data_IF_029742847025
#
_entry.id   IF_029742847025
#
_cell.length_a   1.000
_cell.length_b   1.000
_cell.length_c   1.000
_cell.angle_alpha   90.00
_cell.angle_beta   90.00
_cell.angle_gamma   90.00
#
_symmetry.space_group_name_H-M   'P 1'
#
loop_
_entity.id
_entity.type
_entity.pdbx_description
1 polymer ?
#
# COMPACT_ATOMS: atom_id res chain seq x y z
N UNK A 1 11.22 -97.27 -47.08
CA UNK A 1 10.34 -97.82 -46.58
C UNK A 1 8.86 -96.86 -46.62
N UNK A 2 7.90 -97.49 -46.49
CA UNK A 2 6.61 -97.20 -46.74
C UNK A 2 5.92 -95.14 -46.76
N UNK A 3 5.04 -94.37 -46.93
CA UNK A 3 3.40 -95.17 -47.77
C UNK A 3 2.79 -93.96 -47.55
N UNK A 4 2.18 -93.74 -48.44
CA UNK A 4 0.84 -92.90 -48.21
C UNK A 4 0.76 -91.04 -47.72
N UNK A 5 0.31 -90.36 -47.94
CA UNK A 5 -0.70 -89.91 -49.06
C UNK A 5 -1.29 -88.95 -48.98
N UNK A 6 -2.16 -88.23 -50.04
CA UNK A 6 -3.12 -87.04 -49.97
C UNK A 6 -2.86 -85.50 -49.25
N UNK A 7 -2.95 -84.33 -49.90
CA UNK A 7 -3.59 -83.32 -50.50
C UNK A 7 -3.20 -82.51 -49.68
N UNK A 8 -3.02 -81.22 -50.47
CA UNK A 8 -3.34 -79.84 -49.70
C UNK A 8 -3.06 -78.84 -51.02
N UNK A 9 -3.72 -77.68 -50.71
CA UNK A 9 -4.68 -76.30 -51.46
C UNK A 9 -3.29 -75.58 -51.90
N UNK A 10 -3.44 -75.13 -52.88
CA UNK A 10 -3.21 -73.81 -52.83
C UNK A 10 -3.83 -72.53 -52.99
N UNK A 11 -3.54 -71.83 -51.85
CA UNK A 11 -4.47 -70.76 -51.34
C UNK A 11 -3.44 -69.31 -51.58
N UNK A 12 -3.90 -68.43 -52.24
CA UNK A 12 -2.74 -67.34 -52.89
C UNK A 12 -2.92 -66.13 -51.40
N UNK A 13 -2.00 -65.83 -50.98
CA UNK A 13 -2.06 -64.66 -50.33
C UNK A 13 -2.18 -63.27 -50.60
N UNK A 14 -3.23 -62.39 -50.17
CA UNK A 14 -3.16 -60.73 -50.65
C UNK A 14 -2.58 -60.23 -48.60
N UNK A 15 -1.89 -59.55 -49.45
CA UNK A 15 -1.67 -58.76 -47.42
C UNK A 15 -2.59 -57.35 -48.00
N UNK A 16 -3.55 -57.40 -46.73
CA UNK A 16 -4.06 -56.37 -46.37
C UNK A 16 -3.36 -56.00 -45.61
N UNK A 17 -3.16 -54.61 -44.95
CA UNK A 17 -2.73 -53.33 -44.64
C UNK A 17 -3.89 -52.84 -43.89
N UNK A 18 -4.50 -52.52 -42.96
CA UNK A 18 -5.85 -52.18 -41.77
C UNK A 18 -4.90 -50.61 -41.80
N UNK A 19 -5.71 -50.10 -42.42
CA UNK A 19 -5.53 -48.04 -42.10
C UNK A 19 -5.99 -47.88 -41.07
N UNK A 20 -5.43 -47.65 -39.57
CA UNK A 20 -6.29 -47.53 -38.04
C UNK A 20 -7.31 -45.98 -38.46
N UNK A 21 -8.16 -46.09 -38.73
CA UNK A 21 -9.22 -44.65 -39.28
C UNK A 21 -9.40 -44.27 -38.25
N UNK A 22 -8.38 -42.91 -37.81
CA UNK A 22 -8.42 -42.33 -36.62
C UNK A 22 -9.44 -41.07 -36.35
N UNK A 23 -10.79 -41.60 -36.13
CA UNK A 23 -12.24 -40.76 -35.31
C UNK A 23 -11.23 -38.98 -35.39
N UNK A 24 -11.80 -38.01 -36.22
CA UNK A 24 -10.87 -36.81 -36.66
C UNK A 24 -12.52 -35.77 -35.29
N UNK A 25 -13.36 -36.47 -34.81
CA UNK A 25 -14.11 -35.68 -33.80
C UNK A 25 -12.88 -35.57 -32.62
N UNK A 26 -12.35 -36.87 -32.45
CA UNK A 26 -11.79 -37.09 -30.97
C UNK A 26 -10.32 -36.55 -30.78
N UNK A 27 -9.87 -36.74 -31.63
CA UNK A 27 -8.69 -35.76 -32.14
C UNK A 27 -8.81 -33.93 -31.74
N UNK A 28 -9.92 -33.41 -32.20
CA UNK A 28 -10.07 -32.17 -31.90
C UNK A 28 -10.70 -31.80 -30.15
N UNK A 29 -11.34 -32.44 -29.51
CA UNK A 29 -11.87 -32.77 -28.16
C UNK A 29 -10.83 -33.08 -27.29
N UNK A 30 -9.89 -33.70 -26.97
CA UNK A 30 -8.45 -33.77 -26.89
C UNK A 30 -8.18 -32.97 -25.69
N UNK A 31 -7.54 -32.19 -26.79
CA UNK A 31 -7.09 -30.88 -26.62
C UNK A 31 -8.04 -29.61 -25.60
N UNK A 32 -9.28 -29.27 -26.10
CA UNK A 32 -9.85 -28.59 -25.21
C UNK A 32 -10.56 -29.24 -24.08
N UNK A 33 -10.78 -30.64 -24.22
CA UNK A 33 -10.91 -31.54 -22.33
C UNK A 33 -9.90 -30.81 -21.90
N UNK A 34 -8.18 -31.68 -22.16
CA UNK A 34 -7.24 -31.10 -21.71
C UNK A 34 -6.98 -29.37 -20.89
N UNK A 35 -7.32 -28.82 -21.66
CA UNK A 35 -7.32 -27.47 -21.31
C UNK A 35 -8.25 -27.25 -20.47
N UNK A 36 -9.66 -27.65 -19.93
CA UNK A 36 -10.32 -27.03 -19.40
C UNK A 36 -10.09 -27.91 -18.08
N UNK A 37 -9.30 -28.94 -18.29
CA UNK A 37 -9.15 -30.20 -16.81
C UNK A 37 -7.57 -29.01 -16.25
N UNK A 38 -6.62 -28.40 -17.58
CA UNK A 38 -6.46 -27.41 -16.26
C UNK A 38 -6.01 -26.66 -15.85
N UNK A 39 -7.77 -25.61 -16.60
CA UNK A 39 -8.03 -24.83 -15.86
C UNK A 39 -8.81 -25.00 -14.33
N UNK A 40 -9.28 -26.23 -14.14
CA UNK A 40 -10.07 -26.90 -13.07
C UNK A 40 -8.72 -26.97 -12.33
N UNK A 41 -7.19 -27.77 -12.81
CA UNK A 41 -6.43 -27.83 -12.40
C UNK A 41 -5.80 -26.70 -11.14
N UNK A 42 -5.38 -25.65 -12.21
CA UNK A 42 -4.83 -24.21 -11.93
C UNK A 42 -5.92 -23.56 -11.01
N UNK A 43 -7.18 -23.92 -11.07
CA UNK A 43 -8.47 -23.30 -9.91
C UNK A 43 -8.02 -24.02 -8.52
N UNK A 44 -7.93 -25.45 -8.72
CA UNK A 44 -8.25 -25.99 -7.62
C UNK A 44 -6.83 -26.27 -6.56
N UNK A 45 -5.56 -26.01 -7.38
CA UNK A 45 -4.46 -25.53 -7.13
C UNK A 45 -4.12 -24.09 -6.26
N UNK A 46 -4.74 -23.08 -7.24
CA UNK A 46 -4.95 -21.73 -6.54
C UNK A 46 -6.00 -22.32 -5.16
N UNK A 47 -7.00 -22.50 -4.82
CA UNK A 47 -8.08 -22.90 -3.80
C UNK A 47 -7.19 -23.39 -2.72
N UNK A 48 -6.33 -24.70 -3.05
CA UNK A 48 -5.46 -25.64 -2.04
C UNK A 48 -4.15 -24.09 -1.51
N UNK A 49 -3.77 -23.15 -1.99
CA UNK A 49 -2.96 -22.68 -2.22
C UNK A 49 -3.22 -21.43 -1.32
N UNK A 50 -4.35 -20.93 -1.46
CA UNK A 50 -5.06 -20.09 -0.62
C UNK A 50 -4.96 -20.47 0.92
N UNK A 51 -5.30 -21.65 1.12
CA UNK A 51 -5.10 -22.05 2.72
C UNK A 51 -3.70 -22.82 3.04
N UNK A 52 -2.50 -22.11 2.15
CA UNK A 52 -1.09 -22.93 2.58
C UNK A 52 -0.27 -22.03 1.94
N UNK A 53 0.08 -20.57 2.23
CA UNK A 53 1.43 -20.50 1.69
C UNK A 53 2.41 -20.08 2.63
N UNK A 54 3.31 -20.07 1.94
CA UNK A 54 4.28 -20.10 3.54
C UNK A 54 5.37 -18.57 2.63
N UNK A 55 6.02 -18.17 3.64
CA UNK A 55 6.83 -16.69 3.70
C UNK A 55 8.35 -17.20 2.56
N UNK A 56 8.47 -16.50 1.73
CA UNK A 56 9.56 -16.58 0.96
C UNK A 56 11.02 -15.76 1.19
N UNK A 57 11.86 -15.88 1.13
CA UNK A 57 12.69 -14.85 0.62
C UNK A 57 13.09 -13.99 -0.21
N UNK A 58 13.80 -13.18 -0.12
CA UNK A 58 13.90 -12.15 -1.16
C UNK A 58 14.30 -11.86 -2.40
N UNK A 59 15.07 -12.96 -2.86
CA UNK A 59 15.63 -13.47 -4.10
C UNK A 59 14.97 -13.46 -5.12
N UNK A 60 13.76 -14.49 -4.60
CA UNK A 60 12.76 -15.38 -5.21
C UNK A 60 11.59 -14.21 -5.64
N UNK A 61 11.47 -13.01 -4.97
CA UNK A 61 10.32 -12.01 -5.45
C UNK A 61 10.42 -11.54 -6.48
N UNK A 62 9.23 -11.54 -7.21
CA UNK A 62 9.22 -10.36 -8.28
C UNK A 62 9.80 -9.05 -8.16
N UNK A 63 10.14 -8.52 -8.88
CA UNK A 63 10.57 -7.13 -9.23
C UNK A 63 9.90 -6.03 -8.71
N UNK A 64 8.51 -5.76 -8.92
CA UNK A 64 7.82 -5.08 -8.33
C UNK A 64 7.31 -5.26 -6.47
N UNK A 65 7.74 -6.50 -6.04
CA UNK A 65 7.93 -6.66 -4.59
C UNK A 65 9.55 -6.25 -4.02
N UNK A 66 10.19 -6.48 -4.72
CA UNK A 66 11.88 -5.88 -4.59
C UNK A 66 12.01 -4.47 -3.88
N UNK A 67 11.15 -4.02 -2.97
CA UNK A 67 11.38 -2.67 -2.26
C UNK A 67 12.39 -1.92 -1.39
N UNK A 68 13.13 -3.17 -0.58
CA UNK A 68 13.61 -3.86 0.35
C UNK A 68 14.51 -4.82 0.50
N UNK A 69 15.98 -5.05 0.01
CA UNK A 69 16.90 -5.52 -0.15
C UNK A 69 17.22 -5.88 0.96
N UNK A 70 17.67 -4.83 2.27
CA UNK A 70 17.60 -5.44 3.61
C UNK A 70 17.15 -6.04 4.25
N UNK A 71 15.57 -6.80 3.88
CA UNK A 71 14.94 -7.83 4.43
C UNK A 71 14.77 -8.76 3.70
N UNK A 72 15.58 -9.84 4.51
CA UNK A 72 16.17 -10.88 3.87
C UNK A 72 14.76 -12.10 3.33
N UNK A 73 14.25 -11.91 4.57
CA UNK A 73 13.01 -13.16 4.46
C UNK A 73 11.96 -12.83 5.01
N UNK A 74 10.47 -13.43 5.25
CA UNK A 74 9.65 -13.59 5.70
C UNK A 74 8.57 -12.71 4.69
N UNK A 75 9.10 -12.68 3.47
CA UNK A 75 7.91 -11.63 2.52
C UNK A 75 7.43 -12.86 2.28
N UNK A 76 5.43 -11.97 1.73
CA UNK A 76 4.76 -12.62 1.31
C UNK A 76 4.86 -13.49 0.02
N UNK A 77 4.38 -14.55 -0.66
CA UNK A 77 4.49 -14.55 -1.86
C UNK A 77 3.60 -13.89 -2.54
N UNK A 78 3.28 -13.31 -4.01
CA UNK A 78 2.65 -13.24 -5.11
C UNK A 78 1.28 -14.04 -4.71
N UNK A 79 0.04 -13.24 -4.20
CA UNK A 79 -1.58 -14.38 -3.93
C UNK A 79 -2.74 -13.38 -4.42
N UNK A 80 -2.85 -13.49 -5.60
CA UNK A 80 -3.93 -12.66 -6.43
C UNK A 80 -5.20 -13.19 -5.99
N UNK A 81 -5.90 -12.90 -4.42
CA UNK A 81 -6.95 -13.22 -4.30
C UNK A 81 -6.78 -12.26 -3.11
N UNK A 82 -7.44 -11.11 -3.02
CA UNK A 82 -8.26 -10.40 -1.76
C UNK A 82 -8.11 -11.17 -0.54
N UNK A 83 -9.39 -11.64 -1.02
CA UNK A 83 -9.14 -13.05 0.45
C UNK A 83 -8.00 -13.26 1.05
N UNK A 84 -7.09 -14.36 0.39
CA UNK A 84 -5.97 -14.24 1.24
C UNK A 84 -4.86 -13.28 1.11
N UNK A 85 -4.94 -12.33 0.74
CA UNK A 85 -4.53 -10.95 1.48
C UNK A 85 -4.90 -10.41 2.98
N UNK A 86 -6.49 -10.42 2.87
CA UNK A 86 -7.03 -10.12 4.09
C UNK A 86 -6.78 -11.04 5.31
N UNK A 87 -6.57 -12.40 5.05
CA UNK A 87 -6.92 -13.08 5.91
C UNK A 87 -5.32 -13.26 6.30
N UNK A 88 -4.32 -12.95 5.68
CA UNK A 88 -2.81 -12.69 6.04
C UNK A 88 -2.27 -11.67 6.82
N UNK A 89 -3.06 -10.66 7.52
CA UNK A 89 -3.03 -9.61 8.69
C UNK A 89 -3.20 -10.40 9.97
N UNK A 90 -3.49 -11.52 9.92
CA UNK A 90 -3.21 -12.88 11.29
C UNK A 90 -2.11 -13.99 11.45
N UNK A 91 -1.34 -13.27 10.08
CA UNK A 91 -0.02 -13.77 10.36
C UNK A 91 1.47 -13.15 10.08
N UNK A 92 2.35 -13.21 11.05
CA UNK A 92 3.58 -13.24 10.75
C UNK A 92 4.30 -13.23 9.42
N UNK A 93 4.74 -12.21 9.18
CA UNK A 93 5.28 -11.38 7.70
C UNK A 93 5.81 -10.45 7.72
N UNK A 94 6.76 -9.53 7.06
CA UNK A 94 7.04 -8.54 7.04
C UNK A 94 6.43 -7.11 6.73
N UNK A 95 5.39 -7.27 6.34
CA UNK A 95 4.02 -6.55 6.76
C UNK A 95 3.29 -6.48 7.87
N UNK A 96 3.22 -7.29 8.46
CA UNK A 96 2.10 -7.52 9.79
C UNK A 96 2.50 -5.99 10.48
N UNK A 97 3.36 -5.59 10.82
CA UNK A 97 3.64 -4.22 11.64
C UNK A 97 2.92 -3.19 11.13
N UNK A 98 3.53 -3.26 9.62
CA UNK A 98 3.19 -1.66 8.55
C UNK A 98 1.41 -1.71 8.68
N UNK A 99 0.92 -3.01 8.88
CA UNK A 99 -0.92 -3.18 8.80
C UNK A 99 -1.17 -3.01 9.93
N UNK A 100 -0.56 -3.30 11.31
CA UNK A 100 -1.00 -3.45 12.21
C UNK A 100 -1.14 -1.67 13.57
N UNK A 101 0.64 -1.11 12.76
CA UNK A 101 0.12 0.07 12.74
C UNK A 101 -0.65 1.15 12.77
N UNK A 102 -0.71 1.10 11.58
CA UNK A 102 -2.06 2.28 10.65
C UNK A 102 -3.10 1.81 11.11
N UNK A 103 -3.70 0.29 11.35
CA UNK A 103 -5.46 -0.30 11.29
C UNK A 103 -5.31 -0.02 12.44
N UNK A 104 -4.57 -0.09 14.02
CA UNK A 104 -5.00 0.72 15.11
C UNK A 104 -4.92 1.82 15.44
N UNK A 105 -4.08 2.50 14.04
CA UNK A 105 -4.09 3.91 14.37
C UNK A 105 -5.12 4.76 13.54
N UNK A 106 -5.47 4.00 12.77
CA UNK A 106 -6.94 4.68 11.94
C UNK A 106 -8.16 4.20 13.08
N UNK A 107 -8.44 3.31 13.60
CA UNK A 107 -9.57 3.24 14.63
C UNK A 107 -9.17 4.24 15.90
N UNK A 108 -8.10 4.32 15.91
CA UNK A 108 -7.85 5.51 17.08
C UNK A 108 -8.37 6.31 16.29
N UNK A 109 -7.88 7.34 15.36
CA UNK A 109 -8.36 8.76 15.13
C UNK A 109 -9.60 8.77 14.58
N UNK A 110 -10.29 7.66 13.85
CA UNK A 110 -12.13 7.49 13.89
C UNK A 110 -12.43 7.43 15.10
N UNK A 111 -12.91 6.95 16.26
CA UNK A 111 -13.26 7.05 17.60
C UNK A 111 -12.69 8.59 17.91
N UNK A 112 -11.51 8.98 18.01
CA UNK A 112 -11.30 10.40 18.61
C UNK A 112 -12.28 11.38 17.59
N UNK A 113 -12.13 11.40 16.52
CA UNK A 113 -12.57 12.22 15.71
C UNK A 113 -14.14 12.16 15.60
N UNK A 114 -15.01 11.00 15.74
CA UNK A 114 -16.59 10.97 15.94
C UNK A 114 -16.70 11.51 17.48
N UNK A 115 -15.91 11.28 18.73
CA UNK A 115 -15.81 11.63 20.06
C UNK A 115 -15.43 13.45 19.92
N UNK A 116 -14.53 13.50 19.30
CA UNK A 116 -14.38 15.47 19.02
C UNK A 116 -15.91 15.88 18.58
N UNK A 117 -16.57 15.43 17.46
CA UNK A 117 -17.83 15.82 16.82
C UNK A 117 -19.01 15.85 18.05
N UNK A 118 -19.26 14.97 18.52
CA UNK A 118 -20.27 14.85 19.45
C UNK A 118 -20.45 15.08 20.91
N UNK A 119 -18.73 16.24 21.41
CA UNK A 119 -18.50 17.20 22.29
C UNK A 119 -19.30 18.25 22.14
N UNK A 120 -19.67 18.20 23.53
CA UNK A 120 -20.29 19.42 24.05
C UNK A 120 -20.70 20.72 23.06
N UNK A 121 -21.48 21.77 22.55
CA UNK A 121 -21.22 23.06 22.08
C UNK A 121 -20.70 24.13 22.71
N UNK A 122 -21.59 23.88 24.01
CA UNK A 122 -20.62 24.68 25.16
C UNK A 122 -19.15 24.85 25.86
N UNK A 123 -18.55 23.85 24.99
CA UNK A 123 -17.26 23.76 24.98
C UNK A 123 -16.35 24.24 24.14
N UNK A 124 -17.01 25.05 22.97
CA UNK A 124 -16.70 25.74 21.99
C UNK A 124 -17.32 27.24 21.58
N UNK A 125 -16.24 28.34 21.20
CA UNK A 125 -16.54 29.98 20.72
C UNK A 125 -17.59 29.79 19.58
N UNK A 126 -16.94 28.91 18.65
CA UNK A 126 -18.08 28.85 17.40
C UNK A 126 -17.70 27.06 16.97
N UNK A 127 -18.77 26.53 17.57
CA UNK A 127 -18.66 25.26 17.72
C UNK A 127 -18.81 24.25 16.09
N UNK A 128 -19.08 25.41 14.83
CA UNK A 128 -19.92 24.77 13.72
C UNK A 128 -18.31 24.88 12.93
N UNK A 129 -17.65 26.07 13.28
CA UNK A 129 -16.56 26.50 12.48
C UNK A 129 -15.30 25.72 12.96
N UNK A 130 -15.04 25.53 14.60
CA UNK A 130 -14.54 24.70 14.97
C UNK A 130 -14.26 23.23 15.01
N UNK A 131 -15.50 22.76 14.97
CA UNK A 131 -15.58 21.28 14.35
C UNK A 131 -15.50 20.73 12.92
N UNK A 132 -15.69 21.82 11.97
CA UNK A 132 -15.26 21.82 10.40
C UNK A 132 -13.80 21.38 10.26
N UNK A 133 -13.11 22.52 11.00
CA UNK A 133 -11.37 22.80 11.03
C UNK A 133 -10.89 21.63 11.15
N UNK A 134 -10.93 21.14 12.58
CA UNK A 134 -10.74 19.84 12.92
C UNK A 134 -11.25 18.43 12.52
N UNK A 135 -12.75 18.47 11.61
CA UNK A 135 -13.04 17.29 10.71
C UNK A 135 -12.26 17.16 9.89
N UNK A 136 -11.63 18.38 9.02
CA UNK A 136 -10.80 18.17 7.82
C UNK A 136 -9.62 17.28 8.48
N UNK A 137 -9.21 17.47 9.57
CA UNK A 137 -7.83 17.14 10.11
C UNK A 137 -8.52 15.56 10.18
N UNK A 138 -9.77 15.40 11.17
CA UNK A 138 -9.94 13.60 10.85
C UNK A 138 -9.82 13.28 10.06
N UNK A 139 -10.26 13.90 8.96
CA UNK A 139 -10.83 13.25 7.50
C UNK A 139 -9.31 12.66 6.78
N UNK A 140 -8.48 13.66 6.96
CA UNK A 140 -7.11 13.61 6.21
C UNK A 140 -6.21 12.05 6.66
N UNK A 141 -6.20 12.14 8.84
CA UNK A 141 -5.48 11.49 8.90
C UNK A 141 -6.63 10.25 8.92
N UNK A 142 -7.74 9.42 8.69
CA UNK A 142 -8.53 8.38 8.79
C UNK A 142 -8.05 8.09 7.37
N UNK A 143 -8.20 9.15 6.38
CA UNK A 143 -7.93 8.70 4.96
C UNK A 143 -6.41 8.07 4.73
N UNK A 144 -5.43 9.13 4.86
CA UNK A 144 -4.00 8.16 5.37
C UNK A 144 -3.92 7.12 5.70
N UNK A 145 -4.30 6.84 7.49
CA UNK A 145 -4.41 5.74 7.54
C UNK A 145 -4.58 4.36 7.14
N UNK A 146 -6.74 4.60 6.03
CA UNK A 146 -7.23 3.99 5.96
C UNK A 146 -6.22 3.44 4.09
N UNK A 147 -6.05 4.04 3.62
CA UNK A 147 -5.50 3.80 2.38
C UNK A 147 -4.09 2.86 2.73
N UNK A 148 -3.16 3.44 3.62
CA UNK A 148 -1.99 2.68 4.11
C UNK A 148 -2.00 1.46 4.39
N UNK A 149 -2.62 1.38 5.16
CA UNK A 149 -3.08 -0.38 6.24
C UNK A 149 -3.51 -1.29 5.26
N UNK A 150 -4.40 -0.65 4.25
CA UNK A 150 -5.18 -1.45 3.02
C UNK A 150 -4.06 -1.45 1.90
N UNK A 151 -3.03 -0.95 1.94
CA UNK A 151 -1.84 -0.91 0.63
C UNK A 151 -1.32 -1.85 1.30
N UNK A 152 -0.81 -2.11 2.52
CA UNK A 152 0.28 -3.18 2.71
C UNK A 152 -0.59 -4.46 3.04
N UNK A 153 -1.83 -4.18 3.08
CA UNK A 153 -2.75 -5.62 3.58
C UNK A 153 -2.98 -5.97 1.79
N UNK A 154 -2.82 -5.52 0.71
CA UNK A 154 -3.27 -6.09 -0.28
C UNK A 154 -1.36 -5.65 -1.49
N UNK A 155 -0.60 -5.45 -0.81
CA UNK A 155 0.46 -5.27 -1.80
C UNK A 155 1.16 -6.16 -2.37
N UNK A 156 1.02 -7.65 -1.54
CA UNK A 156 1.10 -8.92 -2.72
C UNK A 156 0.08 -9.71 -3.46
N UNK A 157 -1.07 -8.56 -3.74
CA UNK A 157 -1.68 -9.07 -4.84
C UNK A 157 -1.46 -9.55 -6.50
N UNK A 158 -1.29 -8.17 -7.01
CA UNK A 158 -0.86 -8.27 -8.12
C UNK A 158 0.34 -6.94 -8.51
N UNK A 159 0.84 -7.01 -9.31
CA UNK A 159 1.81 -5.46 -9.77
C UNK A 159 0.78 -4.24 -9.80
N UNK A 160 -0.47 -4.72 -10.45
CA UNK A 160 -1.17 -3.81 -10.96
C UNK A 160 -1.96 -3.24 -9.71
N UNK A 161 -2.46 -4.18 -8.89
CA UNK A 161 -3.20 -3.43 -7.43
C UNK A 161 -2.47 -2.84 -6.61
N UNK A 162 -1.05 -3.52 -6.75
CA UNK A 162 -0.10 -3.08 -5.82
C UNK A 162 0.28 -1.26 -6.25
N UNK A 163 0.61 -1.45 -7.31
CA UNK A 163 0.95 0.49 -7.79
C UNK A 163 -0.08 1.14 -7.63
N UNK A 164 -1.53 0.48 -8.03
CA UNK A 164 -2.85 1.24 -7.65
C UNK A 164 -3.03 1.61 -5.75
N UNK A 165 -2.63 0.95 -5.58
CA UNK A 165 -2.76 1.12 -3.60
C UNK A 165 -1.93 1.88 -3.30
N UNK A 166 -0.38 1.88 -4.01
CA UNK A 166 0.62 2.59 -3.91
C UNK A 166 0.37 4.34 -3.98
N UNK A 167 -0.31 4.69 -5.20
CA UNK A 167 -0.66 6.04 -5.22
C UNK A 167 -1.75 6.40 -4.28
N UNK A 168 -2.64 5.27 -3.94
CA UNK A 168 -3.55 6.09 -2.72
C UNK A 168 -2.66 6.36 -1.73
N UNK A 169 -2.07 4.85 -0.80
CA UNK A 169 -0.56 5.16 0.53
C UNK A 169 -0.25 7.05 0.82
N UNK A 170 0.42 7.03 -0.78
CA UNK A 170 1.11 8.12 -1.31
C UNK A 170 0.14 9.56 -0.76
N UNK A 171 -1.10 9.31 -1.49
CA UNK A 171 -2.02 11.01 -1.76
C UNK A 171 -2.32 10.78 -0.15
N UNK A 172 -2.24 9.63 0.70
CA UNK A 172 -2.89 10.06 1.83
C UNK A 172 -1.66 10.90 2.74
N UNK A 173 -0.93 10.67 2.43
CA UNK A 173 0.12 11.33 3.53
C UNK A 173 0.12 12.71 2.76
N UNK A 174 -0.36 13.22 1.70
CA UNK A 174 -0.40 14.82 1.39
C UNK A 174 -1.47 15.00 2.04
N UNK A 175 -2.72 14.16 1.93
CA UNK A 175 -3.85 14.73 2.51
C UNK A 175 -4.13 14.85 4.35
N UNK A 176 -3.64 13.82 5.17
CA UNK A 176 -2.74 14.48 6.34
C UNK A 176 -2.21 15.48 6.46
N UNK A 177 -1.18 15.79 5.45
CA UNK A 177 -0.42 16.77 5.80
C UNK A 177 -0.81 18.51 5.50
N UNK A 178 -1.71 18.03 4.47
CA UNK A 178 -2.75 19.44 4.51
C UNK A 178 -3.78 19.63 5.24
N UNK A 179 -4.83 18.43 5.62
CA UNK A 179 -5.79 18.60 6.70
C UNK A 179 -4.63 19.22 8.38
N UNK A 180 -3.86 18.97 8.56
CA UNK A 180 -3.14 19.35 9.77
C UNK A 180 -3.08 20.69 10.01
N UNK A 181 -3.03 21.51 8.67
CA UNK A 181 -2.35 22.25 8.44
C UNK A 181 -3.83 23.51 9.11
N UNK A 182 -5.01 22.71 8.71
CA UNK A 182 -6.40 23.16 8.38
C UNK A 182 -6.90 24.04 9.92
N UNK A 183 -6.77 23.15 10.90
CA UNK A 183 -6.82 23.57 12.29
C UNK A 183 -6.14 24.26 13.13
N UNK A 184 -4.38 24.32 12.78
CA UNK A 184 -3.39 24.89 13.02
C UNK A 184 -3.23 26.25 12.68
N UNK A 185 -3.44 26.66 11.03
CA UNK A 185 -3.43 27.73 10.88
C UNK A 185 -4.90 29.06 11.04
N UNK A 186 -5.80 28.23 11.18
CA UNK A 186 -7.20 28.60 11.56
C UNK A 186 -7.05 29.17 13.03
N UNK A 187 -6.12 28.59 14.18
CA UNK A 187 -6.47 29.45 15.52
C UNK A 187 -4.63 30.21 15.45
N UNK A 188 -4.17 30.02 14.74
CA UNK A 188 -2.88 30.56 14.62
C UNK A 188 -3.27 32.46 13.47
N UNK A 189 -3.70 32.12 12.73
CA UNK A 189 -4.28 33.77 12.67
C UNK A 189 -5.31 34.06 12.19
N UNK A 190 -6.43 33.64 14.01
CA UNK A 190 -7.71 33.93 14.36
C UNK A 190 -8.14 34.93 13.80
N UNK A 191 -7.57 36.38 14.16
CA UNK A 191 -7.75 37.05 14.00
C UNK A 191 -7.10 38.77 12.90
N UNK A 192 -6.46 37.50 12.28
CA UNK A 192 -5.97 37.90 10.60
C UNK A 192 -6.15 36.91 9.50
N UNK A 193 -7.54 37.13 9.09
CA UNK A 193 -8.36 36.30 8.07
C UNK A 193 -7.16 36.10 6.54
N UNK A 194 -7.06 37.30 6.06
CA UNK A 194 -5.52 37.33 5.10
C UNK A 194 -4.77 36.38 4.85
N UNK A 195 -3.90 36.55 6.04
CA UNK A 195 -2.80 35.49 5.97
C UNK A 195 -3.28 33.97 5.97
N UNK A 196 -4.26 33.74 6.64
CA UNK A 196 -5.01 32.53 6.92
C UNK A 196 -5.33 32.23 5.70
N UNK A 197 -5.98 32.54 4.68
CA UNK A 197 -6.80 31.82 3.88
C UNK A 197 -5.27 31.97 2.45
N UNK A 198 -4.30 32.77 2.52
CA UNK A 198 -3.02 32.76 2.03
C UNK A 198 -2.45 31.29 2.09
N UNK A 199 -2.27 31.28 3.29
CA UNK A 199 -1.46 30.02 3.45
C UNK A 199 -2.10 28.43 3.46
N UNK A 200 -3.68 28.62 3.69
CA UNK A 200 -4.44 27.40 3.24
C UNK A 200 -4.46 27.61 1.77
N UNK A 201 -4.56 28.66 0.57
CA UNK A 201 -4.58 28.19 -0.32
C UNK A 201 -3.33 27.63 -1.12
N UNK A 202 -2.17 28.11 -0.10
CA UNK A 202 -0.39 27.58 -0.58
C UNK A 202 -0.58 26.20 0.07
N UNK A 203 -1.12 25.72 0.72
CA UNK A 203 -1.51 24.47 1.46
C UNK A 203 -1.49 23.33 0.54
N UNK A 204 -2.93 23.88 0.21
CA UNK A 204 -4.04 23.14 -1.05
C UNK A 204 -3.37 22.87 -2.08
N UNK A 205 -2.45 24.03 -3.12
CA UNK A 205 -1.95 23.98 -4.04
C UNK A 205 -0.69 22.99 -3.81
N UNK A 206 0.23 23.26 -3.09
CA UNK A 206 1.14 22.39 -2.61
C UNK A 206 0.90 20.63 -2.47
N UNK A 207 -0.18 20.29 -1.81
CA UNK A 207 -0.81 19.36 -1.19
C UNK A 207 -1.45 18.43 -2.50
N UNK A 208 -1.97 18.93 -3.40
CA UNK A 208 -2.78 18.74 -4.92
C UNK A 208 -1.49 18.70 -5.85
N UNK A 209 -0.56 19.03 -5.70
CA UNK A 209 0.72 19.08 -6.85
C UNK A 209 1.46 17.71 -6.21
N UNK A 210 1.49 17.52 -4.80
CA UNK A 210 2.05 16.17 -4.25
C UNK A 210 1.61 14.99 -4.81
N UNK A 211 0.41 15.11 -4.85
CA UNK A 211 -1.03 14.03 -5.03
C UNK A 211 -0.89 13.72 -6.28
N UNK A 212 -0.56 14.93 -7.17
CA UNK A 212 -0.19 14.42 -8.76
C UNK A 212 0.95 13.92 -9.08
N UNK A 213 2.04 14.75 -8.37
CA UNK A 213 3.49 14.20 -8.80
C UNK A 213 3.43 12.26 -8.34
N UNK A 214 2.76 11.80 -6.82
CA UNK A 214 2.38 10.76 -6.40
C UNK A 214 1.80 9.73 -7.27
N UNK A 215 0.72 9.81 -8.61
CA UNK A 215 0.34 9.29 -9.83
C UNK A 215 1.24 8.69 -10.86
N UNK A 216 2.44 9.60 -10.93
CA UNK A 216 3.39 8.93 -11.92
C UNK A 216 4.07 7.69 -11.16
N UNK A 217 3.84 6.63 -11.95
CA UNK A 217 4.49 5.30 -11.87
C UNK A 217 6.03 4.89 -11.50
N UNK A 218 6.56 5.96 -12.52
CA UNK A 218 7.95 5.73 -11.40
C UNK A 218 8.21 6.32 -9.70
N UNK A 219 7.59 7.37 -9.42
CA UNK A 219 7.38 7.81 -8.25
C UNK A 219 7.84 6.73 -7.25
N UNK A 220 6.32 5.28 -7.34
CA UNK A 220 6.58 4.37 -6.61
C UNK A 220 8.14 3.56 -6.79
N UNK A 221 9.09 3.56 -7.57
CA UNK A 221 10.10 2.71 -7.94
C UNK A 221 10.95 3.27 -6.61
N UNK A 222 12.07 2.12 -6.33
CA UNK A 222 13.06 2.19 -5.28
C UNK A 222 13.91 2.92 -5.31
N UNK A 223 14.39 3.45 -6.57
CA UNK A 223 15.03 4.19 -7.02
C UNK A 223 14.88 5.72 -6.15
N UNK A 224 13.49 5.80 -6.32
CA UNK A 224 12.56 7.64 -6.22
C UNK A 224 12.35 7.48 -4.60
N UNK A 225 12.96 6.82 -3.73
CA UNK A 225 12.75 6.51 -2.32
C UNK A 225 12.90 8.24 -1.60
N UNK A 226 14.47 8.38 -1.95
CA UNK A 226 14.91 9.78 -1.70
C UNK A 226 14.04 10.88 -1.93
N UNK A 227 13.33 11.22 -3.34
CA UNK A 227 12.62 11.97 -4.03
C UNK A 227 11.23 11.90 -3.13
N UNK A 228 10.75 11.16 -3.34
CA UNK A 228 9.02 10.74 -2.15
C UNK A 228 9.31 11.32 -0.86
N UNK A 229 10.18 11.08 -0.01
CA UNK A 229 10.81 11.59 1.22
C UNK A 229 10.90 13.02 1.13
N UNK A 230 11.89 13.53 0.21
CA UNK A 230 12.11 14.94 0.14
C UNK A 230 10.56 16.12 -0.44
N UNK A 231 10.00 15.64 -1.13
CA UNK A 231 8.63 15.91 -1.55
C UNK A 231 7.61 16.14 -0.66
N UNK A 232 7.60 15.02 0.48
CA UNK A 232 6.75 15.06 1.84
C UNK A 232 7.28 15.48 3.12
N UNK A 233 8.59 15.59 2.94
CA UNK A 233 9.03 16.38 4.08
C UNK A 233 8.93 17.82 3.54
N UNK A 234 9.47 18.16 2.52
CA UNK A 234 9.43 19.66 1.94
C UNK A 234 7.57 20.26 2.36
N UNK A 235 6.90 19.40 1.91
CA UNK A 235 5.64 19.84 1.93
C UNK A 235 5.41 20.04 3.68
N UNK A 236 5.63 18.94 4.63
CA UNK A 236 5.79 19.24 5.58
C UNK A 236 6.44 20.83 6.53
N UNK A 237 7.35 20.72 6.08
CA UNK A 237 8.32 21.84 6.44
C UNK A 237 7.92 23.00 5.62
N UNK A 238 7.09 23.84 4.81
CA UNK A 238 6.59 24.53 4.34
C UNK A 238 5.68 25.23 5.55
N UNK A 239 5.54 24.71 6.51
CA UNK A 239 5.16 25.20 7.61
C UNK A 239 5.77 26.37 8.47
N UNK A 240 7.55 26.30 8.23
CA UNK A 240 8.03 26.98 8.38
C UNK A 240 7.80 28.80 8.40
N UNK A 241 7.30 29.06 7.02
CA UNK A 241 7.04 30.05 6.21
C UNK A 241 5.75 30.91 7.51
N UNK A 242 4.77 30.25 7.42
CA UNK A 242 3.20 30.72 8.33
C UNK A 242 3.75 30.66 9.47
N UNK A 243 4.53 29.63 10.19
CA UNK A 243 5.29 30.24 11.77
C UNK A 243 6.07 31.53 11.73
N UNK A 244 7.07 31.48 11.11
CA UNK A 244 7.93 32.50 11.06
C UNK A 244 7.10 34.02 10.57
N UNK A 245 5.93 34.12 10.10
CA UNK A 245 5.20 35.11 9.54
C UNK A 245 4.25 35.41 10.91
N UNK A 246 3.89 34.17 11.45
CA UNK A 246 3.05 34.66 12.90
C UNK A 246 4.27 34.88 13.93
N UNK A 247 5.22 35.03 14.33
CA UNK A 247 6.35 34.90 15.60
C UNK A 247 6.43 36.15 14.98
N UNK A 248 6.89 36.99 13.82
CA UNK A 248 6.87 38.09 13.81
C UNK A 248 6.10 39.33 13.90
N UNK A 249 4.64 38.84 13.48
CA UNK A 249 3.11 39.97 13.66
C UNK A 249 3.13 39.74 15.17
N UNK A 250 3.13 38.89 15.80
CA UNK A 250 2.58 38.36 17.32
C UNK A 250 3.81 38.37 18.09
N UNK A 251 4.76 38.39 17.80
CA UNK A 251 6.00 38.55 18.64
C UNK A 251 6.40 36.95 19.83
N UNK A 252 7.61 37.14 19.98
CA UNK A 252 8.60 35.92 20.11
C UNK A 252 7.55 35.15 21.58
N UNK A 253 6.91 36.36 22.38
CA UNK A 253 6.81 36.03 23.93
C UNK A 253 5.44 35.32 23.49
N UNK A 254 5.01 35.82 22.72
CA UNK A 254 3.21 35.23 22.91
C UNK A 254 3.41 33.68 22.20
N UNK A 255 3.93 34.00 20.56
CA UNK A 255 4.43 32.51 20.43
C UNK A 255 4.82 31.29 21.30
N UNK A 256 5.61 32.06 22.07
CA UNK A 256 6.41 31.19 23.44
C UNK A 256 5.27 30.54 24.65
N UNK A 257 4.39 32.18 24.95
CA UNK A 257 3.44 31.41 26.02
C UNK A 257 2.19 30.47 25.71
N UNK A 258 1.55 31.17 24.50
CA UNK A 258 0.77 30.32 23.73
C UNK A 258 0.82 28.53 23.52
N UNK A 259 2.24 28.15 23.90
CA UNK A 259 2.95 26.54 23.97
C UNK A 259 3.39 26.42 22.04
N UNK A 260 3.11 27.19 21.28
CA UNK A 260 3.63 26.72 19.81
C UNK A 260 4.56 26.40 19.21
N UNK A 261 5.62 27.05 19.89
CA UNK A 261 7.21 27.08 19.37
C UNK A 261 7.26 25.54 19.88
N UNK A 262 7.43 25.18 21.22
CA UNK A 262 7.59 23.84 21.74
C UNK A 262 7.13 22.71 20.83
N UNK A 263 5.34 22.62 20.25
CA UNK A 263 4.89 21.81 19.82
C UNK A 263 5.39 21.87 18.50
N UNK A 264 5.40 22.57 18.17
CA UNK A 264 6.10 22.72 15.86
C UNK A 264 7.50 22.11 16.34
N UNK A 265 8.72 22.25 17.48
CA UNK A 265 9.80 21.73 17.13
C UNK A 265 9.62 20.32 17.44
N UNK A 266 8.73 20.21 18.23
CA UNK A 266 8.59 18.59 18.61
C UNK A 266 8.24 17.81 17.21
N UNK A 267 6.96 18.42 16.81
CA UNK A 267 6.89 18.14 15.21
C UNK A 267 7.95 18.52 14.22
N UNK A 268 8.77 18.97 14.27
CA UNK A 268 9.75 18.91 13.12
C UNK A 268 10.74 18.13 13.44
N UNK A 269 11.04 17.91 14.66
CA UNK A 269 12.16 16.86 15.43
C UNK A 269 10.78 15.26 14.23
N UNK A 270 9.98 15.14 14.87
CA UNK A 270 9.64 13.98 14.66
C UNK A 270 9.05 13.80 13.10
N UNK A 271 8.93 14.97 11.94
CA UNK A 271 8.93 14.72 10.82
C UNK A 271 10.62 14.64 10.01
N UNK A 272 11.28 15.26 10.36
CA UNK A 272 12.70 15.24 10.24
C UNK A 272 13.31 13.66 10.75
N UNK A 273 12.79 13.36 11.63
CA UNK A 273 13.26 11.88 12.22
C UNK A 273 12.88 10.42 11.50
N UNK A 274 11.55 10.77 11.72
CA UNK A 274 10.46 10.07 10.41
C UNK A 274 11.24 9.79 9.02
N UNK A 275 11.68 10.70 8.51
CA UNK A 275 11.91 10.97 6.83
C UNK A 275 13.34 10.07 6.75
N UNK A 276 14.60 10.89 7.99
CA UNK A 276 15.67 9.87 7.82
C UNK A 276 15.69 9.12 7.85
N UNK A 277 14.64 7.83 8.91
CA UNK A 277 14.85 6.54 8.98
C UNK A 277 14.25 6.21 7.90
N UNK A 278 13.37 6.22 7.24
CA UNK A 278 12.67 5.76 6.27
C UNK A 278 13.43 5.62 4.93
N UNK A 279 14.23 6.85 4.54
CA UNK A 279 15.06 7.49 3.50
C UNK A 279 16.45 6.35 3.85
N UNK A 280 17.23 6.46 5.05
CA UNK A 280 18.36 5.80 5.51
C UNK A 280 18.12 4.49 5.69
N UNK A 281 16.61 3.85 5.48
CA UNK A 281 16.55 2.39 6.21
C UNK A 281 17.07 1.87 7.58
N UNK A 282 17.11 2.59 8.45
CA UNK A 282 17.46 2.30 9.85
C UNK A 282 16.52 1.51 10.75
N UNK A 283 16.81 0.60 11.44
CA UNK A 283 18.07 0.33 11.40
C UNK A 283 18.71 -0.99 10.49
N UNK A 284 17.73 -1.73 10.09
CA UNK A 284 17.66 -2.89 9.08
C UNK A 284 18.83 -2.74 7.89
N UNK A 285 19.18 -1.53 7.91
CA UNK A 285 20.84 -1.49 7.39
C UNK A 285 21.81 -1.63 7.54
N UNK A 286 21.74 -1.29 9.05
CA UNK A 286 22.88 -2.24 9.81
C UNK A 286 23.25 -3.60 10.53
N UNK A 287 21.80 -4.05 9.89
CA UNK A 287 21.38 -5.68 10.66
C UNK A 287 20.34 -6.40 9.89
N UNK A 288 21.13 -6.46 8.22
CA UNK A 288 19.96 -7.15 7.79
C UNK A 288 19.83 -8.49 7.99
N UNK A 289 18.37 -9.16 7.50
CA UNK A 289 17.92 -10.29 7.75
C UNK A 289 17.74 -10.10 9.67
N UNK A 290 17.76 -9.13 10.18
CA UNK A 290 17.45 -9.25 11.52
C UNK A 290 16.39 -8.43 12.14
N UNK A 291 16.08 -7.56 11.42
CA UNK A 291 14.82 -6.44 11.32
C UNK A 291 13.69 -7.07 10.30
N UNK A 292 13.67 -8.43 9.96
CA UNK A 292 12.79 -8.36 9.00
C UNK A 292 11.02 -8.42 9.00
N UNK A 293 10.88 -8.32 10.50
CA UNK A 293 9.71 -8.88 11.07
C UNK A 293 9.03 -7.23 12.24
N UNK A 294 10.55 -7.45 12.91
CA UNK A 294 10.09 -6.41 14.29
C UNK A 294 11.52 -5.57 13.60
#
# INVERSE_FOLDING_TARGET
>A
ETMKSEEEEEEEEEEEEEEEEVDPVRVLTLPLQAHHAMEKMEEFVFKVWEGRWRVIPHDVLPDWLKDNDFLLHGHRPPMPSFRACFRSIFRLHTETGNIWTHLIGFFFFLILGIGYMFSPNINFVAPVQEKVVFGVFFLGAVLCLCFSWLFHTVYCHSEKVSRTFSKLDYSGIALLIMGSFVPWLYYSFYCSPQPRLIYLVIICVLGITAIVVSQWDRFATPQYRAVRAGVFLGLGLSGLVPTLHFMIAEGFLKATTAGQIGWLFLMAICYILGVALYAARIPERFFPGKCDIW
#
